data_IF_805474644606
#
_entry.id   IF_805474644606
#
_cell.length_a   1.000
_cell.length_b   1.000
_cell.length_c   1.000
_cell.angle_alpha   90.00
_cell.angle_beta   90.00
_cell.angle_gamma   90.00
#
_symmetry.space_group_name_H-M   'P 1'
#
loop_
_entity.id
_entity.type
_entity.pdbx_description
1 polymer ?
#
# COMPACT_ATOMS: atom_id res chain seq x y z
N UNK A 1 -13.05 20.76 14.26
CA UNK A 1 -14.11 20.04 14.36
C UNK A 1 -14.07 18.58 12.95
N UNK A 2 -14.56 17.51 13.91
CA UNK A 2 -14.86 16.50 13.03
C UNK A 2 -15.98 17.22 11.90
N UNK A 3 -15.16 16.45 10.30
CA UNK A 3 -16.55 16.71 9.67
C UNK A 3 -17.40 16.09 9.43
N UNK A 4 -18.63 16.34 9.82
CA UNK A 4 -20.16 16.00 9.81
C UNK A 4 -20.15 14.79 8.41
N UNK A 5 -19.90 13.39 8.89
CA UNK A 5 -19.86 12.36 7.58
C UNK A 5 -21.23 12.16 6.83
N UNK A 6 -22.33 12.94 7.80
CA UNK A 6 -23.52 12.76 6.78
C UNK A 6 -23.34 13.80 5.47
N UNK A 7 -23.00 15.01 5.74
CA UNK A 7 -22.11 15.75 5.06
C UNK A 7 -21.27 15.63 3.59
N UNK A 8 -20.42 14.68 3.94
CA UNK A 8 -19.61 14.25 3.52
C UNK A 8 -20.15 13.01 2.65
N UNK A 9 -20.94 12.43 2.73
CA UNK A 9 -21.86 11.94 2.01
C UNK A 9 -22.40 11.93 1.20
N UNK A 10 -23.06 13.27 1.56
CA UNK A 10 -24.09 13.76 0.47
C UNK A 10 -23.31 14.44 -0.58
N UNK A 11 -22.39 14.95 -0.29
CA UNK A 11 -21.30 15.66 -1.21
C UNK A 11 -20.96 14.41 -2.18
N UNK A 12 -20.71 13.08 -1.75
CA UNK A 12 -19.49 12.10 -2.61
C UNK A 12 -21.24 11.84 -3.38
N UNK A 13 -22.52 11.28 -2.96
CA UNK A 13 -23.37 10.95 -3.59
C UNK A 13 -23.63 12.62 -5.14
N UNK A 14 -23.87 13.17 -4.52
CA UNK A 14 -24.53 14.27 -5.56
C UNK A 14 -22.63 14.89 -6.88
N UNK A 15 -21.42 14.77 -6.24
CA UNK A 15 -20.29 14.26 -7.48
C UNK A 15 -20.40 13.55 -8.42
N UNK A 16 -20.78 12.15 -7.64
CA UNK A 16 -21.02 10.46 -8.28
C UNK A 16 -21.75 10.38 -9.33
N UNK A 17 -22.98 11.20 -9.27
CA UNK A 17 -24.42 11.08 -10.26
C UNK A 17 -25.16 9.88 -9.87
N UNK A 18 -24.58 9.73 -8.45
CA UNK A 18 -25.16 8.41 -7.51
C UNK A 18 -26.71 8.67 -7.53
N UNK A 19 -27.72 8.17 -7.94
CA UNK A 19 -29.40 8.57 -7.63
C UNK A 19 -29.76 8.87 -6.04
N UNK A 20 -30.61 9.93 -6.22
CA UNK A 20 -31.16 10.18 -5.08
C UNK A 20 -31.44 8.97 -4.38
N UNK A 21 -31.67 8.15 -3.17
CA UNK A 21 -32.18 7.52 -2.43
C UNK A 21 -33.58 6.79 -3.21
N UNK A 22 -33.80 6.10 -3.56
CA UNK A 22 -34.93 5.62 -3.78
C UNK A 22 -36.06 5.52 -2.95
N UNK A 23 -37.23 6.72 -2.90
CA UNK A 23 -38.09 7.01 -1.50
C UNK A 23 -39.24 6.17 -1.72
N UNK A 24 -39.56 5.30 -3.04
CA UNK A 24 -40.49 4.58 -3.19
C UNK A 24 -40.37 3.09 -3.47
N UNK A 25 -40.27 2.73 -2.38
CA UNK A 25 -40.49 0.72 -2.20
C UNK A 25 -41.60 -0.08 -2.74
N UNK A 26 -41.13 -0.57 -3.61
CA UNK A 26 -42.65 -1.53 -3.98
C UNK A 26 -42.40 -2.88 -2.69
N UNK A 27 -41.26 -3.23 -1.97
CA UNK A 27 -41.05 -3.85 -0.79
C UNK A 27 -39.91 -3.85 -0.38
N UNK A 28 -39.53 -3.33 0.99
CA UNK A 28 -38.20 -4.07 1.71
C UNK A 28 -38.01 -5.27 2.15
N UNK A 29 -36.81 -5.55 1.83
CA UNK A 29 -36.17 -6.95 2.21
C UNK A 29 -35.47 -6.77 3.25
N UNK A 30 -34.99 -7.45 4.07
CA UNK A 30 -33.92 -7.19 5.12
C UNK A 30 -32.84 -8.01 4.29
N UNK A 31 -31.29 -7.77 4.36
CA UNK A 31 -30.70 -8.61 3.29
C UNK A 31 -29.67 -8.82 4.01
N UNK A 32 -28.81 -9.70 4.31
CA UNK A 32 -26.83 -9.78 4.22
C UNK A 32 -26.22 -9.24 3.42
N UNK A 33 -25.37 -8.28 4.22
CA UNK A 33 -24.27 -8.38 2.78
C UNK A 33 -23.01 -8.47 3.06
N UNK A 34 -22.31 -9.04 2.08
CA UNK A 34 -20.90 -9.39 2.40
C UNK A 34 -20.05 -8.16 2.57
N UNK A 35 -20.32 -7.30 3.05
CA UNK A 35 -19.92 -5.80 3.12
C UNK A 35 -19.10 -5.60 4.47
N UNK A 36 -18.05 -5.13 4.38
CA UNK A 36 -17.63 -4.75 5.91
C UNK A 36 -17.05 -3.73 6.32
N UNK A 37 -17.59 -2.65 7.63
CA UNK A 37 -17.05 -1.33 7.34
C UNK A 37 -15.23 -1.40 8.21
N UNK A 38 -14.72 -0.08 7.88
CA UNK A 38 -13.77 -0.06 8.04
C UNK A 38 -13.71 1.41 9.36
N UNK A 39 -13.73 1.30 10.76
CA UNK A 39 -13.32 2.49 11.88
C UNK A 39 -11.54 2.44 11.43
N UNK A 40 -11.70 4.09 11.47
CA UNK A 40 -10.73 4.66 11.61
C UNK A 40 -10.67 5.53 13.17
N UNK A 41 -9.28 5.10 13.63
CA UNK A 41 -9.82 5.91 14.62
C UNK A 41 -10.20 7.36 14.86
N UNK A 42 -10.59 8.19 15.87
CA UNK A 42 -10.79 9.53 15.50
C UNK A 42 -8.85 10.36 16.33
N UNK A 43 -9.15 11.70 15.29
CA UNK A 43 -8.05 12.35 15.24
C UNK A 43 -6.64 12.50 14.29
N UNK A 44 -5.61 12.94 14.19
CA UNK A 44 -4.40 12.53 13.58
C UNK A 44 -4.25 11.59 13.17
N UNK A 45 -4.63 10.53 12.20
CA UNK A 45 -3.81 9.15 12.44
C UNK A 45 -3.14 9.45 11.11
N UNK A 46 -1.74 8.96 11.03
CA UNK A 46 -0.92 9.04 10.10
C UNK A 46 -0.41 8.21 9.01
N UNK A 47 -0.68 8.10 7.91
CA UNK A 47 0.87 7.42 7.40
C UNK A 47 1.43 7.69 6.29
N UNK A 48 2.84 6.91 6.38
CA UNK A 48 3.68 7.47 5.02
C UNK A 48 4.40 6.70 3.97
N UNK A 49 3.84 7.15 2.88
CA UNK A 49 4.40 6.76 1.63
C UNK A 49 5.72 6.56 1.32
N UNK A 50 6.15 5.39 0.91
CA UNK A 50 6.92 5.68 0.08
C UNK A 50 7.66 4.67 -1.44
N UNK A 51 8.36 5.15 -1.75
CA UNK A 51 8.91 4.45 -3.21
C UNK A 51 9.99 3.37 -2.77
N UNK A 52 9.52 2.21 -3.24
CA UNK A 52 11.10 1.14 -3.35
C UNK A 52 11.57 0.39 -4.55
N UNK A 53 12.76 0.50 -4.68
CA UNK A 53 13.36 0.12 -5.90
C UNK A 53 13.96 -1.02 -5.29
N UNK A 54 13.97 -2.18 -5.76
CA UNK A 54 14.92 -3.65 -5.48
C UNK A 54 15.73 -3.48 -7.30
N UNK A 55 17.03 -3.81 -7.42
CA UNK A 55 18.07 -3.82 -8.39
C UNK A 55 19.23 -4.66 -8.71
N UNK A 56 18.94 -5.56 -9.03
CA UNK A 56 19.84 -6.79 -9.33
C UNK A 56 21.08 -5.85 -10.14
N UNK A 57 22.43 -5.41 -9.57
CA UNK A 57 23.46 -4.67 -9.96
C UNK A 57 24.50 -5.37 -10.58
N UNK A 58 24.53 -7.30 -10.59
CA UNK A 58 24.82 -7.53 -11.73
C UNK A 58 24.15 -7.66 -12.82
N UNK A 59 23.15 -7.81 -13.08
CA UNK A 59 22.23 -7.93 -14.23
C UNK A 59 21.42 -6.51 -14.46
N UNK A 60 21.74 -5.49 -14.26
CA UNK A 60 21.34 -4.12 -14.02
C UNK A 60 20.44 -4.13 -14.21
N UNK A 61 18.89 -4.72 -13.55
CA UNK A 61 18.06 -5.27 -13.76
C UNK A 61 17.31 -4.58 -12.51
N UNK A 62 16.02 -3.99 -12.47
CA UNK A 62 14.93 -3.52 -11.44
C UNK A 62 14.06 -5.06 -11.61
N UNK A 63 13.81 -5.47 -10.10
CA UNK A 63 13.26 -6.53 -9.21
C UNK A 63 11.67 -5.68 -9.61
N UNK A 64 11.81 -4.43 -9.21
CA UNK A 64 10.65 -3.52 -8.65
C UNK A 64 9.71 -3.19 -10.31
N UNK A 65 9.98 -2.81 -11.07
CA UNK A 65 9.59 -2.67 -12.58
C UNK A 65 8.79 -3.63 -13.18
N UNK A 66 9.21 -5.02 -12.96
CA UNK A 66 8.89 -5.62 -13.30
C UNK A 66 9.27 -6.00 -15.13
N UNK A 67 8.90 -7.07 -15.50
CA UNK A 67 9.33 -7.79 -17.19
C UNK A 67 8.72 -9.10 -17.39
N UNK A 68 7.79 -9.14 -18.17
CA UNK A 68 7.71 -10.57 -18.65
C UNK A 68 6.39 -11.23 -18.21
N UNK A 69 5.81 -12.44 -18.37
CA UNK A 69 4.58 -12.71 -18.23
C UNK A 69 4.31 -12.62 -16.57
N UNK A 70 2.58 -13.41 -16.43
CA UNK A 70 2.65 -12.88 -15.22
C UNK A 70 2.22 -13.88 -14.16
N UNK A 71 3.25 -15.03 -14.72
CA UNK A 71 3.68 -15.97 -13.71
C UNK A 71 4.76 -15.76 -13.49
N UNK A 72 5.41 -15.05 -14.15
CA UNK A 72 6.75 -14.38 -13.43
C UNK A 72 7.00 -13.31 -12.45
N UNK A 73 5.45 -13.01 -13.26
CA UNK A 73 5.41 -11.49 -12.17
C UNK A 73 4.66 -12.10 -10.93
N UNK A 74 4.09 -12.97 -10.35
CA UNK A 74 3.56 -13.71 -9.41
C UNK A 74 4.89 -13.73 -8.81
N UNK A 75 5.51 -14.58 -8.92
CA UNK A 75 6.81 -15.08 -8.37
C UNK A 75 7.91 -13.84 -7.73
N UNK A 76 8.51 -13.08 -8.73
CA UNK A 76 8.60 -11.51 -8.33
C UNK A 76 8.54 -10.75 -7.37
N UNK A 77 6.74 -11.12 -6.95
CA UNK A 77 6.60 -10.19 -6.15
C UNK A 77 6.60 -11.17 -4.58
N UNK A 78 7.03 -12.59 -4.51
CA UNK A 78 6.98 -12.99 -2.93
C UNK A 78 8.42 -12.70 -2.98
N UNK A 79 9.29 -12.98 -4.06
CA UNK A 79 11.09 -12.27 -4.15
C UNK A 79 10.86 -10.87 -3.14
N UNK A 80 9.99 -10.02 -4.11
CA UNK A 80 10.30 -8.31 -3.36
C UNK A 80 9.68 -8.29 -1.95
N UNK A 81 8.56 -9.21 -1.53
CA UNK A 81 8.42 -9.19 -0.18
C UNK A 81 9.30 -10.09 0.77
N UNK A 82 10.19 -10.74 0.27
CA UNK A 82 10.98 -11.32 1.23
C UNK A 82 12.10 -10.79 1.10
N UNK A 83 12.77 -10.19 0.32
CA UNK A 83 13.85 -8.95 0.28
C UNK A 83 13.51 -8.05 1.18
N UNK A 84 12.56 -7.55 0.89
CA UNK A 84 12.09 -6.10 1.88
C UNK A 84 11.91 -6.67 3.05
N UNK A 85 11.11 -7.52 3.33
CA UNK A 85 10.99 -8.15 5.05
C UNK A 85 12.53 -8.55 5.76
N UNK A 86 13.47 -8.87 4.60
CA UNK A 86 14.98 -9.42 5.47
C UNK A 86 15.37 -7.78 5.59
N UNK A 87 15.53 -6.48 5.04
CA UNK A 87 15.95 -5.32 4.99
C UNK A 87 15.16 -4.64 6.33
N UNK A 88 14.02 -4.90 6.45
CA UNK A 88 12.88 -4.31 7.66
C UNK A 88 13.95 -4.82 9.14
N UNK A 89 14.05 -6.45 8.87
CA UNK A 89 14.67 -7.09 10.02
C UNK A 89 16.08 -6.81 10.76
N UNK A 90 16.88 -6.34 9.64
CA UNK A 90 18.17 -6.61 9.99
C UNK A 90 18.56 -5.29 10.19
N UNK A 91 17.86 -4.12 9.76
CA UNK A 91 17.82 -2.76 9.74
C UNK A 91 16.79 -2.04 11.25
N UNK A 92 16.59 -3.18 11.93
CA UNK A 92 15.64 -2.51 12.92
C UNK A 92 14.53 -1.68 12.63
N UNK A 93 13.63 -2.04 11.58
CA UNK A 93 12.46 -1.36 11.32
C UNK A 93 12.99 0.01 10.25
N UNK A 94 13.99 -0.31 9.17
CA UNK A 94 14.45 0.28 8.47
C UNK A 94 14.86 1.69 9.56
N UNK A 95 16.03 0.84 10.10
CA UNK A 95 16.43 2.57 11.20
C UNK A 95 15.69 3.30 12.01
N UNK A 96 14.86 2.53 11.75
CA UNK A 96 13.87 3.80 13.17
C UNK A 96 13.64 3.11 14.20
N UNK A 97 14.82 2.43 15.14
CA UNK A 97 14.85 2.01 16.60
C UNK A 97 13.75 1.89 17.07
N UNK A 98 12.17 1.54 16.59
CA UNK A 98 11.28 1.18 17.28
C UNK A 98 9.56 0.90 16.43
N UNK A 99 8.98 0.68 16.92
CA UNK A 99 7.67 0.05 16.70
C UNK A 99 7.02 0.19 15.31
N UNK A 100 7.86 0.19 13.91
CA UNK A 100 7.16 0.58 12.69
C UNK A 100 6.66 -0.96 12.08
N UNK A 101 5.08 -0.40 12.01
CA UNK A 101 4.61 -1.51 11.12
C UNK A 101 4.56 -1.18 9.44
N UNK A 102 4.72 -2.32 8.29
CA UNK A 102 4.70 -1.60 7.11
C UNK A 102 3.48 -2.58 6.36
N UNK A 103 2.93 -1.71 5.22
CA UNK A 103 2.14 -2.77 4.61
C UNK A 103 2.86 -2.28 2.87
N UNK A 104 3.31 -3.38 2.00
CA UNK A 104 3.96 -3.27 1.19
C UNK A 104 3.58 -3.96 0.12
N UNK A 105 3.18 -3.34 -1.16
CA UNK A 105 2.43 -3.96 -2.59
C UNK A 105 3.37 -4.72 -3.31
N UNK A 106 3.97 -5.53 -2.85
CA UNK A 106 5.27 -6.34 -2.96
C UNK A 106 5.60 -6.17 -4.40
N UNK A 107 6.03 -5.02 -4.79
CA UNK A 107 6.64 -4.04 -5.85
C UNK A 107 7.27 -2.71 -5.65
N UNK A 108 6.67 -1.60 -5.61
CA UNK A 108 7.09 -0.23 -5.75
C UNK A 108 6.57 0.47 -4.51
N UNK A 109 5.31 0.39 -4.05
CA UNK A 109 5.01 1.37 -2.39
C UNK A 109 4.60 0.77 -1.50
N UNK A 110 5.07 1.41 -0.55
CA UNK A 110 5.53 0.84 0.70
C UNK A 110 4.62 1.85 1.65
N UNK A 111 3.87 1.48 2.78
CA UNK A 111 3.46 2.64 3.74
C UNK A 111 3.96 1.92 4.81
N UNK A 112 4.35 2.82 5.83
CA UNK A 112 4.76 2.82 6.89
C UNK A 112 3.82 3.85 8.24
N UNK A 113 3.58 2.81 9.59
CA UNK A 113 2.68 4.10 10.23
C UNK A 113 2.99 5.39 11.16
N UNK A 114 4.95 5.23 10.97
CA UNK A 114 5.81 6.50 11.39
C UNK A 114 6.57 6.67 10.12
N UNK A 115 7.01 7.96 10.34
CA UNK A 115 8.43 8.99 9.32
C UNK A 115 9.06 7.47 9.94
N UNK A 116 10.13 6.88 8.85
CA UNK A 116 11.50 6.45 8.60
C UNK A 116 12.04 7.10 7.74
N UNK A 117 13.84 6.67 7.99
CA UNK A 117 14.65 7.90 7.13
C UNK A 117 14.69 6.98 5.67
N UNK A 118 15.50 7.70 4.93
CA UNK A 118 15.55 7.42 3.30
C UNK A 118 16.88 6.56 3.71
N UNK A 119 16.75 5.20 2.68
CA UNK A 119 17.51 4.10 3.44
C UNK A 119 18.08 3.23 1.70
N UNK A 120 19.48 3.27 1.74
CA UNK A 120 20.25 2.03 0.88
C UNK A 120 21.12 1.93 1.42
N UNK A 121 20.61 0.39 0.88
CA UNK A 121 22.19 -1.21 1.31
C UNK A 121 21.64 -2.45 0.47
N UNK A 122 22.53 -2.57 0.70
CA UNK A 122 22.83 -4.11 -0.30
C UNK A 122 22.03 -5.03 0.46
N UNK A 123 22.07 -6.07 0.02
CA UNK A 123 21.61 -7.11 0.21
C UNK A 123 22.11 -8.15 -0.25
N UNK A 124 23.09 -9.30 0.23
CA UNK A 124 23.08 -10.44 -0.17
C UNK A 124 22.16 -11.71 0.01
N UNK A 125 21.86 -12.20 -0.87
CA UNK A 125 20.86 -13.35 -0.54
C UNK A 125 20.85 -14.67 0.25
N UNK A 126 22.54 -15.10 0.70
CA UNK A 126 23.20 -15.83 1.33
C UNK A 126 21.76 -16.45 2.72
N UNK A 127 21.36 -15.67 2.95
CA UNK A 127 20.39 -15.51 4.64
C UNK A 127 19.16 -15.96 4.16
N UNK A 128 18.92 -15.63 2.86
CA UNK A 128 17.14 -15.81 2.62
C UNK A 128 16.76 -17.38 2.43
N UNK A 129 15.44 -17.68 2.38
CA UNK A 129 14.85 -18.91 1.51
C UNK A 129 15.71 -19.54 0.53
N UNK A 130 15.42 -21.09 0.52
CA UNK A 130 16.47 -21.36 -0.54
C UNK A 130 15.90 -21.24 -2.03
N UNK A 131 14.15 -21.37 -1.84
CA UNK A 131 13.70 -20.45 -2.79
C UNK A 131 14.30 -18.90 -3.68
N UNK A 132 14.24 -18.21 -2.67
CA UNK A 132 15.19 -16.79 -2.91
C UNK A 132 16.18 -16.93 -3.72
N UNK A 133 17.45 -17.84 -2.75
CA UNK A 133 18.62 -18.25 -2.73
C UNK A 133 18.75 -18.67 -4.15
N UNK A 134 17.91 -19.94 -5.20
CA UNK A 134 17.67 -20.41 -6.21
C UNK A 134 17.51 -19.00 -7.26
N UNK A 135 16.33 -18.45 -6.93
CA UNK A 135 16.28 -17.37 -7.93
C UNK A 135 17.01 -15.79 -8.31
N UNK A 136 18.02 -15.91 -7.24
CA UNK A 136 18.59 -14.37 -6.96
C UNK A 136 20.28 -14.85 -6.85
N UNK A 137 20.37 -16.12 -7.47
CA UNK A 137 21.83 -16.65 -7.81
C UNK A 137 22.82 -15.53 -8.08
N UNK A 138 23.59 -15.80 -7.66
CA UNK A 138 24.85 -14.96 -7.81
C UNK A 138 24.42 -13.26 -8.46
N UNK A 139 23.43 -13.19 -7.54
CA UNK A 139 22.92 -11.62 -7.49
C UNK A 139 23.18 -10.69 -6.25
N UNK A 140 23.64 -9.27 -6.49
CA UNK A 140 23.99 -8.19 -5.79
C UNK A 140 22.55 -7.58 -5.90
N UNK A 141 21.99 -7.47 -4.84
CA UNK A 141 20.83 -6.82 -4.81
C UNK A 141 20.85 -5.39 -4.41
N UNK A 142 20.55 -4.41 -4.77
CA UNK A 142 20.44 -2.31 -3.92
C UNK A 142 18.70 -2.44 -3.88
N UNK A 143 18.85 -2.76 -2.37
CA UNK A 143 17.28 -1.81 -1.96
C UNK A 143 17.49 -0.48 -1.64
N UNK A 144 16.70 0.19 -2.16
CA UNK A 144 16.55 1.86 -1.94
C UNK A 144 15.03 2.07 -1.57
N UNK A 145 14.76 2.98 -0.15
CA UNK A 145 13.58 3.56 0.21
C UNK A 145 13.90 4.71 0.18
N UNK A 146 12.79 5.62 -0.61
CA UNK A 146 12.99 7.19 -0.53
C UNK A 146 11.64 7.79 -0.01
N UNK A 147 11.12 8.53 -0.13
CA UNK A 147 9.92 9.12 0.30
C UNK A 147 9.38 9.17 -0.70
N UNK A 148 7.83 9.29 -1.35
CA UNK A 148 7.44 9.10 -2.64
C UNK A 148 7.55 10.64 -3.21
N UNK A 149 7.91 10.53 -4.59
CA UNK A 149 8.04 11.60 -5.20
C UNK A 149 6.80 11.32 -6.37
N UNK A 150 5.97 12.01 -6.37
CA UNK A 150 4.96 12.78 -7.03
C UNK A 150 3.72 12.72 -6.65
N UNK A 151 3.35 12.64 -5.67
CA UNK A 151 2.38 12.20 -4.53
C UNK A 151 2.06 12.65 -3.10
N UNK A 152 1.28 12.79 -2.39
CA UNK A 152 1.40 13.35 -0.82
C UNK A 152 2.25 11.62 -0.13
N UNK A 153 3.21 12.36 0.38
CA UNK A 153 4.55 11.75 1.61
C UNK A 153 3.15 11.11 2.67
N UNK A 154 2.73 12.31 2.94
CA UNK A 154 2.28 12.05 4.53
C UNK A 154 0.45 11.88 4.03
N UNK A 155 -0.24 11.07 4.60
CA UNK A 155 -1.77 10.43 4.48
C UNK A 155 -2.58 10.99 5.77
N UNK A 156 -3.43 11.49 5.80
CA UNK A 156 -4.30 11.74 7.19
C UNK A 156 -5.55 10.40 6.88
N UNK A 157 -5.63 9.17 7.77
CA UNK A 157 -6.45 8.69 7.29
C UNK A 157 -7.92 9.42 7.40
N UNK A 158 -7.59 10.30 8.23
CA UNK A 158 -9.03 10.73 8.79
C UNK A 158 -9.55 11.40 7.25
N UNK A 159 -8.85 11.68 6.35
CA UNK A 159 -9.38 12.22 5.10
C UNK A 159 -9.99 11.22 4.37
N UNK A 160 -11.22 11.28 4.44
CA UNK A 160 -12.17 9.80 3.68
C UNK A 160 -12.39 10.51 2.57
N UNK A 161 -12.59 12.07 2.70
CA UNK A 161 -12.86 12.43 1.12
C UNK A 161 -11.91 12.15 0.16
N UNK A 162 -10.97 12.27 0.49
CA UNK A 162 -10.04 12.14 -0.44
C UNK A 162 -9.86 10.50 -1.19
N UNK A 163 -10.11 10.05 -0.60
CA UNK A 163 -9.96 8.24 -0.57
C UNK A 163 -11.38 8.15 -1.27
N UNK A 164 -12.37 8.72 -1.25
CA UNK A 164 -13.85 8.20 -1.63
C UNK A 164 -13.81 9.15 -2.97
N UNK A 165 -13.29 9.42 -3.72
CA UNK A 165 -13.22 10.28 -4.43
C UNK A 165 -14.51 9.95 -5.77
N UNK A 166 -15.36 10.88 -6.03
CA UNK A 166 -16.68 10.45 -6.86
C UNK A 166 -16.15 10.16 -8.05
N UNK A 167 -15.50 11.17 -8.60
CA UNK A 167 -14.51 10.64 -9.86
C UNK A 167 -13.21 10.62 -10.02
N UNK A 168 -12.48 9.23 -9.93
CA UNK A 168 -11.29 9.20 -9.43
C UNK A 168 -10.26 9.72 -10.74
N UNK A 169 -11.06 9.09 -12.18
CA UNK A 169 -10.00 9.88 -13.33
C UNK A 169 -9.75 11.23 -12.84
N UNK A 170 -10.35 11.53 -12.20
CA UNK A 170 -9.56 13.48 -12.33
C UNK A 170 -8.87 13.55 -10.66
N UNK A 171 -8.70 12.68 -9.81
CA UNK A 171 -7.90 12.48 -8.88
C UNK A 171 -6.43 12.17 -8.76
N UNK A 172 -5.44 13.31 -8.72
CA UNK A 172 -4.58 13.40 -9.49
C UNK A 172 -3.58 12.40 -8.32
N UNK A 173 -4.11 12.60 -6.91
CA UNK A 173 -3.29 11.37 -5.69
C UNK A 173 -4.25 10.48 -5.16
N UNK A 174 -3.70 9.23 -5.88
CA UNK A 174 -4.77 8.12 -5.22
C UNK A 174 -4.16 7.68 -4.48
N UNK A 175 -3.45 8.08 -3.79
CA UNK A 175 -2.50 6.91 -2.54
C UNK A 175 -3.39 6.23 -1.43
N UNK A 176 -4.24 7.43 -1.20
CA UNK A 176 -4.64 6.93 0.73
C UNK A 176 -5.95 5.90 0.09
N UNK A 177 -6.68 5.94 -1.23
CA UNK A 177 -7.20 4.98 -1.70
C UNK A 177 -6.60 3.54 -1.82
N UNK A 178 -5.64 3.62 -2.80
CA UNK A 178 -4.55 2.66 -2.24
C UNK A 178 -3.88 1.88 -1.31
N UNK A 179 -3.72 2.50 -0.56
CA UNK A 179 -3.51 1.88 1.26
C UNK A 179 -4.45 1.36 1.70
N UNK A 180 -5.73 1.85 1.50
CA UNK A 180 -7.11 1.01 1.86
C UNK A 180 -7.11 -0.31 1.65
N UNK A 181 -7.05 -0.15 -0.39
CA UNK A 181 -7.16 -1.15 -0.69
C UNK A 181 -6.04 -2.38 -0.27
N UNK A 182 -5.19 -1.76 -0.06
CA UNK A 182 -3.89 -2.65 0.12
C UNK A 182 -4.32 -3.12 1.43
N UNK A 183 -4.31 -2.68 2.67
CA UNK A 183 -5.35 -3.40 3.65
C UNK A 183 -6.17 -4.30 3.54
N UNK A 184 -6.98 -4.36 2.45
CA UNK A 184 -8.28 -5.16 2.32
C UNK A 184 -7.70 -6.09 1.74
N UNK A 185 -6.28 -6.45 0.56
CA UNK A 185 -5.83 -7.32 0.10
C UNK A 185 -5.59 -8.68 0.60
N UNK A 186 -5.95 -9.50 0.27
CA UNK A 186 -5.50 -10.91 0.50
C UNK A 186 -4.05 -11.36 1.06
N UNK A 187 -3.38 -10.90 0.64
CA UNK A 187 -1.71 -10.80 0.96
C UNK A 187 -1.60 -10.22 2.63
N UNK A 188 -2.60 -9.59 2.91
CA UNK A 188 -2.28 -8.80 3.93
C UNK A 188 -3.53 -8.86 5.49
N UNK A 189 -4.27 -9.56 4.90
CA UNK A 189 -5.78 -10.25 5.60
C UNK A 189 -5.22 -11.45 6.21
N UNK A 190 -4.54 -12.22 5.64
CA UNK A 190 -4.01 -13.49 5.77
C UNK A 190 -2.54 -13.88 6.18
N UNK A 191 -1.72 -12.82 6.82
CA UNK A 191 -0.59 -12.77 6.92
C UNK A 191 -0.06 -13.26 8.24
#
# INVERSE_FOLDING_TARGET
MPADLSQVVNTIRAAANIPPQATQFIKNNEGLANIYTFDVKPGVVMVYRYDVELSDKVKNKSLTKGGGDDGKKGLLRDICFELVTHVFENTQGFGSNGKVLFVYDNRKILFTNCRVPALTCEITPDRMSEFCRKFLYNATITFELQPCKGSSHELNLNDIPSALCPAPHIQADHSLRTFFEMLTSQSFINA
#
